data_IF_137319302230
#
_entry.id   IF_137319302230
#
_cell.length_a   1.000
_cell.length_b   1.000
_cell.length_c   1.000
_cell.angle_alpha   90.00
_cell.angle_beta   90.00
_cell.angle_gamma   90.00
#
_symmetry.space_group_name_H-M   'P 1'
#
loop_
_entity.id
_entity.type
_entity.pdbx_description
1 polymer ?
#
# COMPACT_ATOMS: atom_id res chain seq x y z
N UNK A 1 1.21 12.43 4.05
CA UNK A 1 -0.05 11.25 3.55
C UNK A 1 0.11 10.70 5.47
N UNK A 2 -1.22 10.31 5.55
CA UNK A 2 -1.77 9.99 7.39
C UNK A 2 -1.43 8.73 6.96
N UNK A 3 -1.37 7.77 6.26
CA UNK A 3 -1.00 6.26 5.60
C UNK A 3 0.33 6.31 5.70
N UNK A 4 1.38 6.90 5.51
CA UNK A 4 2.79 6.81 5.29
C UNK A 4 3.36 6.56 6.54
N UNK A 5 2.89 7.84 7.19
CA UNK A 5 3.18 8.87 8.86
C UNK A 5 2.71 7.45 9.73
N UNK A 6 1.66 6.63 9.46
CA UNK A 6 1.41 5.73 10.58
C UNK A 6 2.51 4.45 10.32
N UNK A 7 2.92 4.47 9.17
CA UNK A 7 3.60 3.09 8.07
C UNK A 7 4.91 3.64 8.98
N UNK A 8 5.72 4.53 9.13
CA UNK A 8 6.76 4.88 9.59
C UNK A 8 6.73 4.59 11.15
N UNK A 9 5.34 4.71 12.06
CA UNK A 9 5.41 4.61 13.37
C UNK A 9 5.35 3.48 13.40
N UNK A 10 4.66 2.38 12.86
CA UNK A 10 4.27 1.19 13.11
C UNK A 10 5.33 -0.09 12.19
N UNK A 11 5.63 0.04 11.21
CA UNK A 11 6.49 -0.71 10.27
C UNK A 11 7.80 -0.64 10.49
N UNK A 12 8.04 0.86 10.21
CA UNK A 12 9.30 0.74 10.14
C UNK A 12 9.99 2.30 9.18
N UNK A 13 11.34 2.80 8.83
CA UNK A 13 12.23 4.02 8.45
C UNK A 13 11.65 3.89 7.16
N UNK A 14 10.95 5.38 6.79
CA UNK A 14 10.56 5.62 5.16
C UNK A 14 11.83 5.54 4.36
N UNK A 15 12.23 4.60 3.16
CA UNK A 15 13.00 4.77 2.31
C UNK A 15 13.38 5.89 1.12
N UNK A 16 11.88 5.29 0.59
CA UNK A 16 11.44 6.39 -0.75
C UNK A 16 10.22 6.22 -0.73
N UNK A 17 9.67 7.00 -1.55
CA UNK A 17 8.19 7.50 -1.65
C UNK A 17 8.07 7.72 -3.12
N UNK A 18 6.94 7.77 -3.83
CA UNK A 18 7.02 7.82 -5.34
C UNK A 18 6.19 9.64 -5.18
N UNK A 19 5.79 9.79 -6.27
CA UNK A 19 4.97 10.60 -6.81
C UNK A 19 3.44 10.15 -6.21
N UNK A 20 2.74 11.16 -6.57
CA UNK A 20 0.85 10.44 -6.42
C UNK A 20 1.21 10.34 -7.69
N UNK A 21 0.02 9.21 -8.04
CA UNK A 21 -0.35 8.56 -9.25
C UNK A 21 -2.06 8.67 -9.21
N UNK A 22 -2.49 9.97 -9.48
CA UNK A 22 -3.99 9.31 -9.95
C UNK A 22 -5.09 8.62 -11.43
N UNK A 23 -5.62 8.17 -11.23
CA UNK A 23 -5.85 7.43 -12.01
C UNK A 23 -7.61 7.61 -12.21
N UNK A 24 -8.08 7.44 -13.14
CA UNK A 24 -9.75 7.37 -13.01
C UNK A 24 -10.64 6.37 -12.58
N UNK A 25 -11.34 6.56 -11.94
CA UNK A 25 -12.16 5.41 -11.86
C UNK A 25 -12.81 4.46 -12.61
N UNK A 26 -12.54 2.97 -12.61
CA UNK A 26 -12.46 2.02 -13.95
C UNK A 26 -14.56 1.66 -14.15
N UNK A 27 -14.78 1.82 -15.16
CA UNK A 27 -16.21 1.76 -15.08
C UNK A 27 -17.36 1.36 -14.24
N UNK A 28 -17.20 2.61 -13.42
CA UNK A 28 -18.22 3.55 -12.85
C UNK A 28 -18.19 5.10 -12.59
N UNK A 29 -19.00 5.45 -11.91
CA UNK A 29 -18.58 7.50 -12.14
C UNK A 29 -18.74 7.12 -10.76
N UNK A 30 -17.20 8.23 -10.25
CA UNK A 30 -16.95 8.41 -8.82
C UNK A 30 -16.75 9.94 -9.18
N UNK A 31 -16.81 10.57 -7.81
CA UNK A 31 -16.54 11.61 -7.93
C UNK A 31 -15.18 12.38 -7.88
N UNK A 32 -14.68 11.43 -7.73
CA UNK A 32 -13.02 11.53 -7.18
C UNK A 32 -12.37 10.04 -7.74
N UNK A 33 -10.73 10.80 -8.24
CA UNK A 33 -9.86 10.03 -9.00
C UNK A 33 -9.42 8.89 -8.03
N UNK A 34 -8.85 7.92 -8.17
CA UNK A 34 -7.80 7.19 -7.21
C UNK A 34 -6.21 7.67 -7.04
N UNK A 35 -5.77 7.90 -6.11
CA UNK A 35 -4.75 8.02 -5.95
C UNK A 35 -4.10 7.31 -5.29
N UNK A 36 -2.62 6.51 -5.90
CA UNK A 36 -1.82 5.95 -5.44
C UNK A 36 -0.32 6.48 -5.58
N UNK A 37 0.53 5.87 -4.52
CA UNK A 37 1.10 6.25 -4.46
C UNK A 37 2.23 4.92 -3.62
N UNK A 38 3.63 4.61 -4.19
CA UNK A 38 4.35 3.88 -3.49
C UNK A 38 5.84 4.22 -2.74
N UNK A 39 5.63 3.22 -2.05
CA UNK A 39 6.79 3.49 -0.66
C UNK A 39 7.85 2.31 -0.55
N UNK A 40 8.69 3.13 -0.22
CA UNK A 40 9.42 1.58 0.16
C UNK A 40 9.87 1.63 1.92
N UNK A 41 10.09 0.75 2.61
CA UNK A 41 10.38 1.32 3.75
C UNK A 41 11.65 -0.22 4.27
N UNK A 42 11.98 0.54 5.52
CA UNK A 42 13.39 -0.51 6.06
C UNK A 42 12.39 -0.73 7.43
N UNK A 43 12.51 -2.54 7.21
CA UNK A 43 11.60 -2.71 8.92
C UNK A 43 12.11 -3.51 9.29
N UNK A 44 12.16 -4.13 10.64
CA UNK A 44 12.88 -5.49 11.40
C UNK A 44 11.73 -6.41 11.46
N UNK A 45 10.49 -6.21 10.83
CA UNK A 45 9.47 -7.14 11.27
C UNK A 45 9.44 -8.16 9.67
N UNK A 46 8.77 -9.09 10.30
CA UNK A 46 8.36 -10.53 8.93
C UNK A 46 7.38 -9.94 8.23
N UNK A 47 7.32 -10.58 6.93
CA UNK A 47 6.14 -10.01 5.56
C UNK A 47 4.93 -10.57 6.64
N UNK A 48 4.59 -11.49 7.58
CA UNK A 48 3.44 -11.38 8.15
C UNK A 48 3.15 -10.45 9.57
N UNK A 49 3.89 -10.28 9.84
CA UNK A 49 4.38 -9.07 10.76
C UNK A 49 3.47 -7.41 10.08
N UNK A 50 4.23 -7.30 9.36
CA UNK A 50 3.96 -5.98 8.14
C UNK A 50 2.84 -6.16 7.66
N UNK A 51 2.06 -7.32 7.47
CA UNK A 51 0.42 -7.28 6.77
C UNK A 51 -0.22 -6.92 7.58
N UNK A 52 -0.23 -7.29 9.33
CA UNK A 52 -0.65 -7.28 10.17
C UNK A 52 -1.12 -6.19 10.43
N UNK A 53 0.49 -4.83 10.57
CA UNK A 53 0.63 -3.97 10.61
C UNK A 53 -0.52 -2.94 9.51
N UNK A 54 -0.25 -3.36 8.39
CA UNK A 54 -0.74 -2.38 7.54
C UNK A 54 -2.12 -2.69 7.62
N UNK A 55 -3.25 -3.88 7.78
CA UNK A 55 -3.99 -4.02 7.77
C UNK A 55 -4.68 -3.07 9.10
N UNK A 56 -3.99 -2.81 10.66
CA UNK A 56 -4.69 -2.54 11.48
C UNK A 56 -4.47 -1.03 10.68
N UNK A 57 -3.35 -0.41 10.35
CA UNK A 57 -3.67 0.76 9.55
C UNK A 57 -5.44 1.13 8.61
N UNK A 58 -4.85 0.25 7.89
CA UNK A 58 -6.58 0.62 7.10
C UNK A 58 -7.62 0.51 7.94
N UNK A 59 -7.76 -0.36 9.11
CA UNK A 59 -8.84 -0.30 9.73
C UNK A 59 -8.92 1.25 10.26
N UNK A 60 -7.74 1.68 11.25
CA UNK A 60 -7.71 2.77 11.49
C UNK A 60 -8.44 3.89 11.31
N UNK A 61 -7.55 4.14 9.78
CA UNK A 61 -8.21 5.17 8.67
C UNK A 61 -10.05 5.05 8.54
N UNK A 62 -10.19 3.58 8.05
CA UNK A 62 -11.37 3.10 8.07
C UNK A 62 -12.65 3.69 9.05
N UNK A 63 -12.26 3.54 10.34
CA UNK A 63 -13.15 3.41 11.45
C UNK A 63 -13.08 5.00 11.65
N UNK A 64 -12.25 6.11 11.63
CA UNK A 64 -11.60 7.10 11.41
C UNK A 64 -13.63 7.65 10.12
N UNK A 65 -13.28 7.25 9.47
CA UNK A 65 -14.32 7.90 7.88
C UNK A 65 -15.35 7.08 8.63
N UNK A 66 -15.67 5.81 9.40
CA UNK A 66 -16.55 5.72 9.44
C UNK A 66 -17.55 6.58 10.70
N UNK A 67 -16.49 7.43 11.64
CA UNK A 67 -17.24 7.69 12.63
C UNK A 67 -17.49 9.16 12.37
N UNK A 68 -17.50 9.84 11.59
CA UNK A 68 -17.64 10.75 10.86
C UNK A 68 -18.51 11.12 10.04
N UNK A 69 -19.16 9.89 9.39
CA UNK A 69 -20.43 9.96 9.04
C UNK A 69 -20.92 8.90 8.17
N UNK A 70 -21.87 8.86 8.78
CA UNK A 70 -21.85 7.97 7.82
C UNK A 70 -22.12 7.68 6.78
N UNK A 71 -22.47 8.22 5.68
CA UNK A 71 -22.92 8.26 4.74
C UNK A 71 -22.07 7.89 3.79
N UNK A 72 -20.87 8.30 3.67
CA UNK A 72 -20.11 8.00 2.78
C UNK A 72 -19.32 7.10 2.39
N UNK A 73 -19.70 5.88 2.40
CA UNK A 73 -18.65 5.39 2.42
C UNK A 73 -18.33 4.68 1.22
N UNK A 74 -19.03 5.22 0.30
CA UNK A 74 -18.51 4.39 -0.64
C UNK A 74 -17.13 4.20 -1.34
N UNK A 75 -16.63 5.16 -0.98
CA UNK A 75 -15.28 4.44 -1.39
C UNK A 75 -14.34 4.22 -0.35
N UNK A 76 -13.56 3.44 -0.53
CA UNK A 76 -12.38 2.57 0.24
C UNK A 76 -11.87 4.03 0.74
N UNK A 77 -11.39 3.82 2.06
CA UNK A 77 -10.70 4.93 2.42
C UNK A 77 -8.96 4.62 1.99
N UNK A 78 -8.54 3.43 2.54
CA UNK A 78 -7.54 3.34 1.60
C UNK A 78 -7.36 1.85 1.40
N UNK A 79 -6.27 1.67 0.86
CA UNK A 79 -5.56 -0.11 0.26
C UNK A 79 -4.34 0.05 0.54
N UNK A 80 -3.74 -0.84 1.42
CA UNK A 80 -2.45 -0.90 1.54
C UNK A 80 -1.94 -2.30 0.72
N UNK A 81 -1.33 -2.40 -0.13
CA UNK A 81 -0.87 -4.00 -0.72
C UNK A 81 1.25 -3.84 -0.32
N UNK A 82 1.06 -4.79 0.32
CA UNK A 82 2.72 -5.11 0.37
C UNK A 82 3.27 -5.63 -1.55
N UNK A 83 3.99 -5.05 -1.71
CA UNK A 83 4.18 -5.70 -3.63
C UNK A 83 5.62 -6.28 -3.12
N UNK A 84 6.58 -5.94 -3.09
CA UNK A 84 7.96 -6.79 -2.53
C UNK A 84 8.50 -7.01 -1.17
N UNK A 85 9.36 -7.37 -1.07
CA UNK A 85 10.03 -7.79 0.05
C UNK A 85 11.29 -8.50 0.31
N UNK A 86 12.12 -7.72 0.51
CA UNK A 86 13.43 -8.01 0.61
C UNK A 86 14.47 -8.40 1.98
N UNK A 87 15.37 -9.20 2.03
CA UNK A 87 15.94 -9.35 3.11
C UNK A 87 17.39 -8.52 3.43
N UNK A 88 17.56 -8.57 4.67
CA UNK A 88 18.94 -7.38 4.36
C UNK A 88 19.93 -7.47 3.25
N UNK A 89 20.11 -8.72 3.23
CA UNK A 89 20.94 -9.15 2.26
C UNK A 89 20.82 -8.48 0.42
N UNK A 90 19.30 -8.36 0.70
CA UNK A 90 19.23 -8.09 -0.95
C UNK A 90 18.56 -9.07 -1.58
N UNK A 91 18.39 -9.57 -0.94
CA UNK A 91 17.03 -11.47 -1.47
C UNK A 91 15.81 -11.17 -1.57
N UNK A 92 15.29 -10.93 -2.67
CA UNK A 92 13.48 -11.26 -2.60
C UNK A 92 13.12 -12.46 -2.27
N UNK A 93 12.51 -11.90 -1.30
CA UNK A 93 11.58 -12.99 -0.15
C UNK A 93 10.23 -13.51 -1.51
N UNK A 94 9.86 -14.58 -1.64
CA UNK A 94 9.08 -14.93 -2.27
C UNK A 94 7.56 -15.92 -1.27
N UNK A 95 6.35 -15.32 -1.03
CA UNK A 95 6.02 -16.13 -0.53
C UNK A 95 4.23 -16.77 -1.13
N UNK A 96 3.78 -17.74 -1.24
CA UNK A 96 2.70 -17.80 -1.57
C UNK A 96 1.58 -18.31 -0.35
N UNK A 97 0.91 -17.78 0.00
CA UNK A 97 0.30 -17.79 1.24
C UNK A 97 -1.14 -17.90 0.69
N UNK A 98 -2.53 -17.71 1.73
CA UNK A 98 -3.55 -17.45 1.30
C UNK A 98 -3.98 -15.86 1.42
N UNK A 99 -3.27 -15.69 2.67
CA UNK A 99 -2.99 -13.89 3.26
C UNK A 99 -1.92 -13.33 2.40
N UNK A 100 -0.98 -13.94 1.76
CA UNK A 100 0.01 -13.12 1.43
C UNK A 100 0.91 -13.51 0.82
N UNK A 101 1.07 -12.92 -0.64
CA UNK A 101 1.88 -13.86 -2.29
C UNK A 101 2.85 -12.43 -2.12
N UNK A 102 3.83 -12.75 -2.62
CA UNK A 102 5.13 -11.81 -2.73
C UNK A 102 5.85 -13.03 -3.76
N UNK A 103 6.55 -11.86 -4.97
CA UNK A 103 6.02 -10.67 -5.24
C UNK A 103 4.21 -10.41 -5.05
N UNK A 104 3.84 -8.76 -5.31
CA UNK A 104 2.50 -8.79 -5.42
C UNK A 104 1.67 -9.92 -7.22
N UNK A 105 0.62 -10.41 -7.24
CA UNK A 105 0.79 -10.52 -8.39
C UNK A 105 0.38 -9.72 -9.53
N UNK A 106 -0.25 -8.55 -9.42
CA UNK A 106 -0.98 -7.82 -10.15
C UNK A 106 0.13 -6.52 -10.42
N UNK A 107 1.75 -6.71 -10.16
CA UNK A 107 2.43 -5.64 -9.99
C UNK A 107 2.91 -4.93 -11.62
N UNK A 108 2.63 -6.12 -12.33
CA UNK A 108 2.90 -5.74 -14.27
C UNK A 108 1.67 -5.46 -14.77
N UNK A 109 0.20 -5.63 -14.05
CA UNK A 109 -0.83 -5.76 -14.75
C UNK A 109 -1.30 -4.62 -14.22
N UNK A 110 -1.20 -3.77 -13.61
CA UNK A 110 -1.93 -2.34 -13.36
C UNK A 110 -0.87 -1.48 -13.41
N UNK A 111 -0.91 -0.11 -14.23
CA UNK A 111 -0.32 0.70 -14.51
C UNK A 111 0.22 1.76 -13.38
N UNK A 112 -1.10 1.72 -12.17
CA UNK A 112 -0.77 2.22 -11.20
C UNK A 112 -0.31 1.79 -10.28
N UNK A 113 0.00 0.71 -10.38
CA UNK A 113 0.87 0.15 -9.46
C UNK A 113 2.28 -0.19 -9.99
N UNK A 114 2.20 -0.18 -11.35
CA UNK A 114 3.85 -0.54 -12.02
C UNK A 114 4.40 0.48 -12.08
N UNK A 115 3.69 2.03 -12.41
CA UNK A 115 4.47 3.16 -12.79
C UNK A 115 4.79 4.39 -11.49
N UNK A 116 4.52 3.58 -10.31
CA UNK A 116 5.16 4.80 -8.95
C UNK A 116 5.53 3.83 -8.69
N UNK A 117 5.67 2.12 -9.18
CA UNK A 117 6.77 1.53 -7.83
C UNK A 117 8.26 1.48 -8.91
N UNK A 118 8.10 2.02 -10.29
CA UNK A 118 8.86 2.06 -10.76
C UNK A 118 9.84 3.28 -10.91
N UNK A 119 9.27 4.41 -9.94
CA UNK A 119 9.61 5.16 -9.51
C UNK A 119 10.80 5.13 -8.67
N UNK A 120 10.48 4.34 -7.82
CA UNK A 120 11.37 4.46 -6.62
C UNK A 120 11.99 2.99 -6.29
N UNK A 121 12.34 2.03 -7.63
CA UNK A 121 13.21 1.33 -7.82
C UNK A 121 13.90 1.09 -8.72
N UNK A 122 14.70 1.52 -8.37
CA UNK A 122 16.14 1.76 -9.15
C UNK A 122 16.40 0.26 -10.12
N UNK A 123 15.95 0.29 -11.23
CA UNK A 123 15.78 -0.91 -11.40
C UNK A 123 16.50 -0.91 -13.15
#
# INVERSE_FOLDING_TARGET
>A
MEAIHLMEQRVGFLLRCSSFYYSAPWGFQSEHDFCNVCASFQTDLSPQQVLMETQAIERLLGRREKSKGAMCYHDRPIDIDILRFFTESGEEIVLQTEMLTLPHPYIHARDFVYIPLAEICCM
#
